data_IF_451100938285
#
_entry.id   IF_451100938285
#
_cell.length_a   1.000
_cell.length_b   1.000
_cell.length_c   1.000
_cell.angle_alpha   90.00
_cell.angle_beta   90.00
_cell.angle_gamma   90.00
#
_symmetry.space_group_name_H-M   'P 1'
#
loop_
_entity.id
_entity.type
_entity.pdbx_description
1 polymer ?
#
# COMPACT_ATOMS: atom_id res chain seq x y z
N UNK A 1 10.75 -45.94 -14.13
CA UNK A 1 10.02 -45.28 -13.15
C UNK A 1 10.44 -43.69 -12.35
N UNK A 2 11.42 -43.29 -12.09
CA UNK A 2 11.99 -42.51 -11.45
C UNK A 2 11.72 -41.17 -12.84
N UNK A 3 12.02 -41.21 -13.74
CA UNK A 3 11.88 -40.30 -14.69
C UNK A 3 10.35 -39.49 -14.57
N UNK A 4 9.22 -40.16 -14.62
CA UNK A 4 8.00 -39.93 -14.17
C UNK A 4 7.40 -39.11 -12.91
N UNK A 5 8.29 -39.80 -11.97
CA UNK A 5 8.03 -38.91 -10.60
C UNK A 5 8.61 -37.69 -10.51
N UNK A 6 10.04 -37.67 -11.64
CA UNK A 6 10.35 -35.68 -11.74
C UNK A 6 9.83 -35.37 -12.28
N UNK A 7 8.70 -35.72 -13.40
CA UNK A 7 7.91 -34.72 -14.00
C UNK A 7 6.81 -34.96 -13.98
N UNK A 8 6.26 -35.10 -12.75
CA UNK A 8 4.96 -35.15 -11.97
C UNK A 8 5.29 -34.13 -10.58
N UNK A 9 6.42 -34.14 -9.97
CA UNK A 9 7.17 -33.46 -9.39
C UNK A 9 6.64 -31.54 -9.73
N UNK A 10 7.51 -31.72 -10.40
CA UNK A 10 8.13 -30.52 -11.52
C UNK A 10 6.59 -29.88 -12.29
N UNK A 11 5.86 -30.93 -12.78
CA UNK A 11 4.35 -30.46 -13.00
C UNK A 11 3.55 -29.78 -11.88
N UNK A 12 3.44 -30.40 -10.20
CA UNK A 12 3.02 -30.12 -8.78
C UNK A 12 3.74 -28.55 -8.87
N UNK A 13 5.04 -28.94 -8.63
CA UNK A 13 5.88 -27.18 -8.90
C UNK A 13 5.08 -25.94 -9.75
N UNK A 14 5.10 -26.13 -11.19
CA UNK A 14 4.23 -25.55 -12.01
C UNK A 14 3.28 -25.73 -11.62
N UNK A 15 2.34 -25.93 -11.17
CA UNK A 15 0.75 -25.73 -10.61
C UNK A 15 0.88 -24.60 -9.50
N UNK A 16 2.22 -24.95 -8.54
CA UNK A 16 1.98 -23.51 -7.66
C UNK A 16 2.47 -21.97 -8.20
N UNK A 17 3.26 -21.76 -9.19
CA UNK A 17 3.13 -20.83 -9.68
C UNK A 17 1.81 -20.38 -10.44
N UNK A 18 0.61 -20.43 -9.99
CA UNK A 18 -0.14 -19.76 -10.40
C UNK A 18 -0.37 -18.12 -10.45
N UNK A 19 0.74 -17.42 -11.05
CA UNK A 19 1.10 -15.90 -11.66
C UNK A 19 -0.41 -14.99 -11.29
N UNK A 20 -0.02 -15.00 -9.96
CA UNK A 20 -0.83 -13.96 -8.74
C UNK A 20 -1.14 -12.23 -9.89
N UNK A 21 -2.40 -12.38 -10.96
CA UNK A 21 -2.33 -10.88 -11.38
C UNK A 21 -2.77 -9.76 -10.69
N UNK A 22 -1.33 -9.04 -10.31
CA UNK A 22 -1.22 -7.79 -9.69
C UNK A 22 -1.60 -6.34 -10.15
N UNK A 23 -2.52 -5.61 -10.33
CA UNK A 23 -3.22 -4.65 -10.45
C UNK A 23 -1.98 -3.63 -9.89
N UNK A 24 -2.12 -2.44 -10.46
CA UNK A 24 -0.99 -1.47 -10.41
C UNK A 24 -2.49 0.08 -10.49
N UNK A 25 -2.80 0.47 -9.03
CA UNK A 25 -3.19 2.20 -9.23
C UNK A 25 -2.55 3.20 -8.72
N UNK A 26 -2.35 4.14 -9.50
CA UNK A 26 -1.22 5.36 -9.32
C UNK A 26 -0.29 4.73 -9.60
N UNK A 27 0.94 5.35 -9.40
CA UNK A 27 1.53 6.39 -7.87
C UNK A 27 0.57 7.80 -8.13
N UNK A 28 -0.40 8.03 -6.82
CA UNK A 28 -0.67 9.61 -7.01
C UNK A 28 0.42 10.19 -6.56
N UNK A 29 0.47 11.76 -6.45
CA UNK A 29 1.43 12.76 -5.85
C UNK A 29 3.10 12.73 -6.88
N UNK A 30 4.06 12.87 -6.80
CA UNK A 30 5.08 13.16 -7.45
C UNK A 30 5.18 12.28 -8.68
N UNK A 31 5.55 12.34 -9.87
CA UNK A 31 5.77 12.06 -11.25
C UNK A 31 7.36 11.57 -11.12
N UNK A 32 8.16 11.87 -10.49
CA UNK A 32 9.47 11.45 -10.39
C UNK A 32 9.52 9.66 -10.45
N UNK A 33 10.74 9.58 -10.38
CA UNK A 33 11.20 7.81 -10.44
C UNK A 33 10.61 7.33 -9.24
N UNK A 34 9.76 6.65 -9.12
CA UNK A 34 9.59 5.53 -7.73
C UNK A 34 10.95 4.93 -7.39
N UNK A 35 10.73 5.30 -5.83
CA UNK A 35 12.37 4.30 -5.14
C UNK A 35 11.90 3.03 -4.38
N UNK A 36 10.76 3.10 -4.26
CA UNK A 36 9.70 1.75 -3.20
C UNK A 36 8.79 1.25 -4.12
N UNK A 37 8.83 -0.15 -3.85
CA UNK A 37 7.88 -1.02 -4.02
C UNK A 37 8.04 -2.27 -2.98
N UNK A 38 6.90 -2.58 -2.86
CA UNK A 38 6.76 -3.27 -1.52
C UNK A 38 5.13 -4.12 -1.99
N UNK A 39 5.41 -5.86 -2.24
CA UNK A 39 4.14 -6.06 -2.15
C UNK A 39 4.53 -7.64 -0.84
N UNK A 40 3.16 -8.13 -0.28
CA UNK A 40 3.41 -8.96 0.76
C UNK A 40 3.61 -10.49 -0.05
N UNK A 41 4.41 -11.06 0.74
CA UNK A 41 4.69 -12.90 0.26
C UNK A 41 3.76 -13.40 0.71
N UNK A 42 3.67 -14.68 0.21
CA UNK A 42 2.79 -15.38 -0.09
C UNK A 42 2.14 -16.16 1.70
N UNK A 43 0.97 -15.51 1.62
CA UNK A 43 0.51 -16.14 2.99
C UNK A 43 1.01 -15.15 4.37
N UNK A 44 1.40 -14.09 3.96
CA UNK A 44 2.11 -13.01 5.18
C UNK A 44 0.32 -12.05 4.72
N UNK A 45 -0.10 -11.17 5.91
CA UNK A 45 -1.08 -9.97 5.81
C UNK A 45 -0.80 -8.63 6.68
N UNK A 46 -1.08 -7.90 6.12
CA UNK A 46 -0.91 -6.75 6.81
C UNK A 46 -2.00 -6.86 8.25
N UNK A 47 -1.68 -6.28 9.24
CA UNK A 47 -1.83 -6.41 10.71
C UNK A 47 -2.24 -4.41 11.12
N UNK A 48 -1.46 -3.86 10.62
CA UNK A 48 -1.39 -2.27 11.10
C UNK A 48 -0.88 -1.44 9.70
N UNK A 49 -1.03 -0.28 9.79
CA UNK A 49 -0.95 0.30 9.10
C UNK A 49 -0.59 1.47 9.52
N UNK A 50 0.56 2.19 9.55
CA UNK A 50 1.52 3.00 10.58
C UNK A 50 1.75 4.59 9.53
N UNK A 51 1.17 5.56 10.42
CA UNK A 51 1.33 6.81 9.11
C UNK A 51 1.89 7.92 10.23
N UNK A 52 3.32 8.35 9.59
CA UNK A 52 3.30 9.39 10.38
C UNK A 52 3.05 10.71 9.14
N UNK A 53 2.68 11.35 10.07
CA UNK A 53 1.89 13.28 9.83
C UNK A 53 1.96 13.98 11.12
N UNK A 54 2.13 15.56 10.03
CA UNK A 54 2.06 16.26 10.64
C UNK A 54 1.67 17.41 9.27
N UNK A 55 2.25 18.34 8.93
CA UNK A 55 1.77 19.34 7.63
C UNK A 55 1.54 18.56 7.03
N UNK A 56 1.82 17.64 6.43
CA UNK A 56 1.81 16.93 5.24
C UNK A 56 2.06 15.44 5.71
N UNK A 57 1.67 14.34 4.79
CA UNK A 57 2.00 12.77 5.50
C UNK A 57 3.55 12.44 5.40
N UNK A 58 4.56 13.00 6.30
CA UNK A 58 5.54 12.03 6.59
C UNK A 58 6.03 10.63 6.13
N UNK A 59 5.28 9.70 6.06
CA UNK A 59 5.31 8.40 5.56
C UNK A 59 4.30 7.25 5.91
N UNK A 60 4.34 6.56 5.29
CA UNK A 60 3.59 5.30 5.10
C UNK A 60 3.98 3.95 5.55
N UNK A 61 3.78 3.25 6.50
CA UNK A 61 3.89 1.73 6.67
C UNK A 61 2.78 0.56 6.93
N UNK A 62 3.51 -0.43 7.20
CA UNK A 62 2.65 -1.86 7.51
C UNK A 62 3.30 -2.26 8.64
N UNK A 63 2.80 -3.27 9.45
CA UNK A 63 2.92 -4.21 10.72
C UNK A 63 2.89 -5.29 9.61
N UNK A 64 3.13 -6.61 9.27
CA UNK A 64 2.86 -7.44 8.61
C UNK A 64 3.09 -8.37 9.64
N UNK A 65 2.07 -9.69 9.26
CA UNK A 65 2.20 -11.09 10.09
C UNK A 65 2.90 -11.79 9.19
N UNK A 66 3.91 -12.99 9.41
CA UNK A 66 4.13 -13.99 8.32
C UNK A 66 3.71 -15.20 9.02
N UNK A 67 3.25 -16.03 7.89
CA UNK A 67 2.97 -17.29 8.03
C UNK A 67 3.15 -18.47 9.41
N UNK A 68 4.28 -18.67 9.70
CA UNK A 68 5.33 -19.08 10.51
C UNK A 68 5.13 -18.21 12.08
N UNK A 69 4.20 -17.02 12.23
CA UNK A 69 4.26 -16.51 13.24
C UNK A 69 4.88 -15.26 13.36
N UNK A 70 4.99 -14.31 14.03
CA UNK A 70 5.70 -13.04 14.07
C UNK A 70 5.35 -12.06 13.29
N UNK A 71 5.99 -10.89 13.28
CA UNK A 71 5.60 -9.59 12.73
C UNK A 71 6.86 -9.02 12.23
N UNK A 72 7.04 -8.78 11.24
CA UNK A 72 7.97 -7.67 10.86
C UNK A 72 7.40 -5.88 10.25
N UNK A 73 7.96 -5.01 10.12
CA UNK A 73 7.82 -3.67 9.87
C UNK A 73 8.49 -2.55 8.33
N UNK A 74 7.63 -2.78 7.80
CA UNK A 74 8.14 -1.55 6.98
C UNK A 74 7.88 -0.26 6.65
N UNK A 75 8.60 0.48 6.90
CA UNK A 75 8.22 1.71 6.04
C UNK A 75 9.03 2.82 5.14
N UNK A 76 7.91 3.86 4.37
CA UNK A 76 8.34 4.60 3.43
C UNK A 76 8.20 6.64 3.89
N UNK A 77 8.85 6.65 3.61
CA UNK A 77 9.05 8.26 4.18
C UNK A 77 10.21 8.39 5.42
N UNK A 78 9.67 9.59 5.87
CA UNK A 78 10.39 10.23 6.71
C UNK A 78 9.88 9.67 8.68
N UNK A 79 11.05 9.87 9.19
CA UNK A 79 11.58 9.47 10.80
C UNK A 79 10.45 10.48 11.73
N UNK A 80 9.88 11.44 10.93
CA UNK A 80 9.54 13.05 11.67
C UNK A 80 8.01 12.51 11.91
N UNK A 81 7.31 13.86 12.11
CA UNK A 81 6.02 13.66 12.46
C UNK A 81 5.11 13.02 13.82
N UNK A 82 4.02 13.02 13.92
CA UNK A 82 2.74 12.15 15.12
C UNK A 82 2.60 10.58 14.51
N UNK A 83 2.61 10.01 14.93
CA UNK A 83 2.53 8.78 14.33
C UNK A 83 1.57 8.14 15.24
N UNK A 84 0.21 7.72 13.81
CA UNK A 84 -1.34 6.96 14.24
C UNK A 84 -1.27 5.64 13.39
N UNK A 85 -1.91 4.86 14.51
CA UNK A 85 -1.87 3.38 13.43
C UNK A 85 -3.43 2.72 13.41
N UNK A 86 -3.42 2.19 12.41
CA UNK A 86 -4.58 1.45 11.99
C UNK A 86 -4.85 0.32 12.42
N UNK A 87 -5.14 -0.64 13.38
CA UNK A 87 -5.24 -1.65 13.32
C UNK A 87 -5.93 -2.57 13.06
N UNK A 88 -5.82 -3.21 12.20
CA UNK A 88 -6.86 -4.11 11.24
C UNK A 88 -7.21 -5.54 12.19
N UNK A 89 -8.86 -5.08 12.48
CA UNK A 89 -9.33 -6.74 12.78
C UNK A 89 -9.11 -7.82 11.57
N UNK A 90 -9.68 -8.78 12.78
CA UNK A 90 -10.15 -10.00 11.84
C UNK A 90 -10.72 -9.68 10.67
N UNK A 91 -10.51 -10.08 9.56
CA UNK A 91 -11.54 -10.12 8.21
C UNK A 91 -11.33 -8.65 7.48
N UNK A 92 -10.78 -7.52 8.54
CA UNK A 92 -10.38 -5.96 7.84
C UNK A 92 -9.20 -5.76 6.90
N UNK A 93 -10.05 -5.37 5.34
CA UNK A 93 -9.07 -5.49 4.37
C UNK A 93 -9.10 -3.94 3.98
N UNK A 94 -8.09 -3.16 3.70
CA UNK A 94 -7.82 -2.57 2.69
C UNK A 94 -8.30 -2.37 1.78
N UNK A 95 -9.70 -1.53 1.00
CA UNK A 95 -10.17 -1.20 -0.14
C UNK A 95 -9.83 -0.55 -0.59
N UNK A 96 -9.21 1.02 0.06
CA UNK A 96 -9.42 2.12 -1.04
C UNK A 96 -8.23 3.32 0.09
N UNK A 97 -7.32 3.81 -1.05
CA UNK A 97 -6.58 4.46 -0.55
C UNK A 97 -7.05 6.17 -1.17
N UNK A 98 -6.98 7.09 -0.28
CA UNK A 98 -7.84 8.87 -1.12
C UNK A 98 -6.88 9.88 -0.07
N UNK A 99 -6.99 10.84 -0.69
CA UNK A 99 -6.48 11.89 -0.27
C UNK A 99 -6.16 13.31 -0.70
N UNK A 100 -5.14 13.90 -0.70
CA UNK A 100 -4.34 15.12 -1.22
C UNK A 100 -3.18 15.02 -1.61
N UNK A 101 -2.54 15.37 -2.86
CA UNK A 101 -1.10 15.59 -3.19
C UNK A 101 -0.89 17.13 -3.70
N UNK A 102 0.42 17.81 -3.61
CA UNK A 102 0.87 18.94 -3.80
C UNK A 102 2.11 19.55 -3.95
N UNK A 103 2.16 21.04 -4.34
CA UNK A 103 3.89 21.26 -3.91
C UNK A 103 3.73 21.51 -2.46
N UNK A 104 5.27 21.26 -1.94
CA UNK A 104 4.95 21.38 -0.78
C UNK A 104 6.06 22.17 -0.70
N UNK A 105 5.93 23.42 0.12
CA UNK A 105 6.70 25.24 0.03
C UNK A 105 8.14 24.81 0.94
N UNK A 106 7.83 23.74 2.27
CA UNK A 106 9.20 23.55 2.89
C UNK A 106 10.16 22.11 2.69
N UNK A 107 9.78 21.83 1.29
CA UNK A 107 10.70 20.75 0.89
C UNK A 107 11.09 21.46 -1.34
N UNK A 108 11.33 22.47 -1.03
CA UNK A 108 11.89 22.90 -2.05
C UNK A 108 10.84 23.13 -3.33
N UNK A 109 9.74 22.98 -3.03
CA UNK A 109 8.34 22.51 -3.70
C UNK A 109 8.09 21.59 -4.57
N UNK A 110 8.50 20.69 -3.67
CA UNK A 110 8.84 19.17 -4.15
C UNK A 110 7.40 18.40 -4.19
N UNK A 111 6.78 18.04 -5.05
CA UNK A 111 5.33 17.51 -4.61
C UNK A 111 5.57 16.04 -3.82
N UNK A 112 4.15 16.54 -2.87
CA UNK A 112 4.37 15.36 -1.43
C UNK A 112 2.95 15.19 -1.12
N UNK A 113 2.58 13.85 -0.80
CA UNK A 113 1.24 13.93 -0.02
C UNK A 113 0.86 14.42 1.27
N UNK A 114 -0.43 15.28 0.89
CA UNK A 114 0.18 16.46 2.17
C UNK A 114 -1.51 15.92 2.45
N UNK A 115 -2.13 14.93 2.09
CA UNK A 115 -3.49 14.09 3.02
C UNK A 115 -3.84 12.49 2.77
N UNK A 116 -3.69 12.13 3.82
CA UNK A 116 -4.29 10.68 3.04
C UNK A 116 -5.61 10.06 3.92
N UNK A 117 -5.90 8.84 3.54
CA UNK A 117 -7.09 8.18 4.18
C UNK A 117 -6.70 6.85 3.63
N UNK A 118 -6.85 6.09 4.51
CA UNK A 118 -7.18 4.16 4.82
C UNK A 118 -8.50 4.16 4.67
N UNK A 119 -9.02 3.34 3.69
CA UNK A 119 -10.59 2.70 3.71
C UNK A 119 -10.50 1.38 4.09
N UNK A 120 -11.31 0.98 4.47
CA UNK A 120 -10.96 -0.39 4.90
C UNK A 120 -12.75 -0.92 4.64
N UNK A 121 -13.28 -2.63 4.31
CA UNK A 121 -14.37 -2.46 4.15
C UNK A 121 -15.00 -2.78 5.98
N UNK A 122 -14.42 -2.69 7.15
CA UNK A 122 -14.99 -2.29 7.84
C UNK A 122 -15.24 -0.70 8.88
N UNK A 123 -14.49 -0.18 8.10
CA UNK A 123 -14.61 1.44 7.71
C UNK A 123 -14.60 2.17 6.24
N UNK A 124 -15.49 2.78 5.85
CA UNK A 124 -15.90 3.02 4.40
C UNK A 124 -15.45 4.35 4.12
N UNK A 125 -15.75 4.86 5.41
CA UNK A 125 -15.75 6.33 5.80
C UNK A 125 -14.32 6.97 5.45
N UNK A 126 -13.17 5.64 5.69
CA UNK A 126 -12.09 5.70 5.93
C UNK A 126 -10.92 6.43 7.60
N UNK A 127 -10.38 6.02 7.99
CA UNK A 127 -9.18 6.62 8.56
C UNK A 127 -8.57 7.55 8.18
N UNK A 128 -8.58 8.72 8.88
CA UNK A 128 -7.68 9.88 8.93
C UNK A 128 -9.07 11.05 8.64
N UNK A 129 -8.77 12.02 8.04
CA UNK A 129 -7.47 12.26 7.14
C UNK A 129 -5.72 12.39 8.40
N UNK A 130 -5.04 11.79 7.28
CA UNK A 130 -3.75 11.87 8.09
C UNK A 130 -3.02 13.05 7.27
N UNK A 131 -1.81 14.20 7.88
CA UNK A 131 -1.62 15.24 7.29
C UNK A 131 -2.87 16.16 7.44
N UNK A 132 -2.05 17.87 7.91
CA UNK A 132 -3.14 19.01 7.56
C UNK A 132 -2.90 19.36 6.25
N UNK A 133 -2.35 19.26 5.11
CA UNK A 133 -2.57 19.56 4.04
C UNK A 133 -1.77 21.16 4.42
N UNK A 134 -1.11 21.58 5.29
CA UNK A 134 -0.31 23.12 5.55
C UNK A 134 0.51 23.53 4.69
N UNK A 135 0.63 24.24 4.36
CA UNK A 135 1.98 24.86 2.85
C UNK A 135 1.83 23.93 2.01
N UNK A 136 0.94 23.34 1.50
CA UNK A 136 1.16 22.77 0.13
C UNK A 136 0.24 23.95 -0.83
N UNK A 137 0.90 23.92 -2.48
CA UNK A 137 0.61 24.53 -3.24
C UNK A 137 -0.03 23.61 -4.24
N UNK A 138 -0.93 24.15 -4.91
CA UNK A 138 -1.85 23.65 -6.16
C UNK A 138 -2.41 22.40 -5.79
N UNK A 139 -3.00 21.77 -4.40
CA UNK A 139 -3.68 20.87 -3.87
C UNK A 139 -4.34 20.02 -4.95
N UNK A 140 -4.25 18.37 -5.03
CA UNK A 140 -5.00 18.02 -5.86
C UNK A 140 -5.43 16.53 -5.40
N UNK A 141 -6.69 16.06 -5.46
CA UNK A 141 -7.14 15.45 -4.64
C UNK A 141 -6.66 13.95 -5.57
N UNK A 142 -7.26 12.73 -4.98
CA UNK A 142 -7.06 11.69 -5.87
C UNK A 142 -8.16 10.33 -4.61
N UNK A 143 -7.85 9.21 -5.65
CA UNK A 143 -8.61 8.25 -4.86
C UNK A 143 -8.27 7.22 -5.52
N UNK A 144 -8.14 5.59 -5.17
CA UNK A 144 -7.54 4.75 -6.09
C UNK A 144 -9.04 4.23 -5.85
N UNK A 145 -9.24 3.15 -7.48
CA UNK A 145 -10.52 3.10 -7.35
C UNK A 145 -11.37 1.91 -6.06
N UNK A 146 -12.85 2.39 -6.55
CA UNK A 146 -13.56 1.47 -5.41
C UNK A 146 -14.90 0.94 -5.70
N UNK A 147 -15.45 0.15 -6.28
CA UNK A 147 -14.89 -1.27 -5.65
C UNK A 147 -13.62 -1.68 -5.78
N UNK A 148 -12.31 -2.49 -5.41
CA UNK A 148 -11.71 -3.09 -5.95
C UNK A 148 -12.16 -4.37 -6.27
N UNK A 149 -11.24 -5.25 -7.53
CA UNK A 149 -11.58 -6.55 -7.04
C UNK A 149 -11.09 -7.56 -6.91
N UNK A 150 -10.59 -7.21 -5.66
CA UNK A 150 -9.52 -8.00 -4.59
C UNK A 150 -8.57 -7.20 -3.35
N UNK A 151 -8.00 -7.78 -2.90
CA UNK A 151 -7.57 -7.01 -1.40
C UNK A 151 -6.04 -6.09 -2.14
N UNK A 152 -5.78 -5.19 -1.45
CA UNK A 152 -4.32 -4.47 -0.96
C UNK A 152 -3.94 -5.39 -0.86
N UNK A 153 -2.21 -5.73 -1.66
CA UNK A 153 -1.02 -6.66 -0.98
C UNK A 153 -0.08 -5.92 -1.06
N UNK A 154 0.25 -4.32 -1.24
CA UNK A 154 1.18 -3.54 -1.30
C UNK A 154 1.09 -2.30 -1.68
N UNK A 155 1.88 -1.55 -1.51
CA UNK A 155 2.17 -0.56 -1.61
C UNK A 155 3.65 0.31 -2.70
N UNK A 156 3.73 1.04 -3.26
CA UNK A 156 4.95 1.10 -4.29
C UNK A 156 4.65 3.08 -4.48
N UNK A 157 5.87 3.91 -4.72
CA UNK A 157 5.60 5.14 -5.19
C UNK A 157 7.24 5.51 -4.66
N UNK A 158 7.49 6.67 -4.52
CA UNK A 158 8.50 7.62 -3.65
C UNK A 158 8.48 8.12 -2.92
N UNK A 159 9.34 8.17 -2.11
CA UNK A 159 10.00 9.14 -0.76
C UNK A 159 11.34 9.14 -0.87
N UNK A 160 11.23 10.52 0.25
CA UNK A 160 12.79 10.97 1.00
C UNK A 160 12.44 11.21 2.11
N UNK A 161 11.94 12.61 2.31
CA UNK A 161 12.32 13.10 4.02
C UNK A 161 10.74 13.39 4.13
N UNK A 162 9.79 12.89 3.22
CA UNK A 162 8.18 12.94 3.32
C UNK A 162 7.66 12.11 2.24
N UNK A 163 6.68 11.72 2.54
CA UNK A 163 6.22 10.57 1.65
C UNK A 163 5.57 11.52 0.02
N UNK A 164 6.34 10.79 -0.82
CA UNK A 164 6.29 11.80 -2.30
C UNK A 164 5.03 11.61 -2.97
N UNK A 165 5.03 10.45 -3.14
CA UNK A 165 4.09 8.91 -3.96
C UNK A 165 3.18 8.45 -3.43
N UNK A 166 2.06 7.97 -3.53
CA UNK A 166 1.58 6.46 -3.35
C UNK A 166 0.73 5.94 -4.47
N UNK A 167 1.37 4.92 -4.60
CA UNK A 167 0.23 3.54 -5.37
C UNK A 167 0.08 2.13 -4.35
N UNK A 168 -1.08 1.67 -4.95
CA UNK A 168 -1.33 0.12 -4.29
C UNK A 168 -1.27 -1.19 -5.35
N UNK A 169 -1.08 -1.87 -4.44
CA UNK A 169 -0.90 -3.26 -5.52
C UNK A 169 -2.24 -3.90 -5.20
N UNK A 170 -3.24 -4.63 -5.89
CA UNK A 170 -4.11 -5.01 -5.80
C UNK A 170 -4.27 -6.47 -6.49
N UNK A 171 -4.08 -7.63 -5.40
CA UNK A 171 -4.30 -8.83 -6.15
C UNK A 171 -5.85 -9.06 -6.58
N UNK A 172 -5.69 -9.76 -8.20
CA UNK A 172 -7.16 -10.06 -8.37
C UNK A 172 -7.18 -11.55 -7.76
N UNK A 173 -8.23 -11.16 -6.91
CA UNK A 173 -9.07 -12.49 -7.00
C UNK A 173 -9.74 -13.24 -8.72
N UNK A 174 -9.12 -14.48 -8.49
CA UNK A 174 -9.97 -14.90 -9.66
C UNK A 174 -11.46 -14.97 -9.50
N UNK A 175 -12.65 -14.49 -10.34
CA UNK A 175 -13.61 -14.86 -10.58
C UNK A 175 -13.76 -16.31 -10.44
N UNK A 176 -14.16 -17.12 -9.26
CA UNK A 176 -14.88 -18.64 -9.71
C UNK A 176 -15.96 -18.25 -10.77
N UNK A 177 -15.19 -18.74 -11.86
CA UNK A 177 -15.83 -18.70 -13.08
C UNK A 177 -17.42 -19.04 -13.00
N UNK A 178 -18.52 -18.36 -13.99
CA UNK A 178 -19.39 -18.53 -14.61
C UNK A 178 -19.61 -20.43 -15.16
#
# INVERSE_FOLDING_TARGET
MAHLLCIKKKAMEVIFQKSQMVEQYGPYGSQCPENYSFKLQEGESIKEVIIRHGYIVDAIGFVVAKPCGGTYTKMFGGSCGNQSKIVLKCGEKITQISGTYGNYKYQNNQCSIATLKIHTNLCPSGYGPYGQGKGVDCPRAFASPCPLDGPVVGVFGRHNNYLESVGIFVKKTDCPCA
#
